data_IF_008618817505
#
_entry.id   IF_008618817505
#
_cell.length_a   1.000
_cell.length_b   1.000
_cell.length_c   1.000
_cell.angle_alpha   90.00
_cell.angle_beta   90.00
_cell.angle_gamma   90.00
#
_symmetry.space_group_name_H-M   'P 1'
#
loop_
_entity.id
_entity.type
_entity.pdbx_description
1 polymer ?
#
# COMPACT_ATOMS: atom_id res chain seq x y z
N UNK A 1 -21.39 12.45 1.01
CA UNK A 1 -19.81 12.92 0.63
C UNK A 1 -18.80 13.35 1.76
N UNK A 2 -19.52 13.80 2.93
CA UNK A 2 -18.92 13.81 4.45
C UNK A 2 -18.01 12.24 4.92
N UNK A 3 -18.18 11.32 4.35
CA UNK A 3 -18.10 9.47 4.65
C UNK A 3 -17.06 9.60 3.89
N UNK A 4 -16.83 9.77 2.50
CA UNK A 4 -15.67 9.40 1.79
C UNK A 4 -13.98 10.41 2.34
N UNK A 5 -14.81 11.66 2.84
CA UNK A 5 -13.45 12.02 3.42
C UNK A 5 -12.65 11.58 4.26
N UNK A 6 -13.19 10.54 5.15
CA UNK A 6 -12.97 10.53 6.26
C UNK A 6 -12.11 9.17 5.98
N UNK A 7 -12.39 8.17 5.28
CA UNK A 7 -11.84 7.18 4.30
C UNK A 7 -10.79 7.63 3.53
N UNK A 8 -10.81 8.44 2.64
CA UNK A 8 -9.79 8.70 1.14
C UNK A 8 -8.27 8.99 1.89
N UNK A 9 -8.03 9.40 3.44
CA UNK A 9 -6.60 9.44 3.74
C UNK A 9 -5.98 8.11 3.75
N UNK A 10 -6.83 7.23 4.00
CA UNK A 10 -6.18 5.67 4.42
C UNK A 10 -6.03 5.24 2.87
N UNK A 11 -7.00 5.06 1.63
CA UNK A 11 -7.12 4.83 0.88
C UNK A 11 -5.88 5.34 -0.11
N UNK A 12 -5.80 6.20 0.33
CA UNK A 12 -4.52 6.83 -0.43
C UNK A 12 -3.38 6.47 0.09
N UNK A 13 -3.44 6.47 1.38
CA UNK A 13 -1.81 5.79 1.92
C UNK A 13 -1.43 4.46 1.74
N UNK A 14 -3.09 3.73 1.28
CA UNK A 14 -2.47 2.17 1.12
C UNK A 14 -1.96 2.42 -0.45
N UNK A 15 -1.81 3.48 -1.32
CA UNK A 15 -0.99 3.26 -2.55
C UNK A 15 0.72 3.62 -2.13
N UNK A 16 0.64 4.52 -1.00
CA UNK A 16 2.08 4.62 -1.01
C UNK A 16 3.24 3.66 -0.19
N UNK A 17 3.91 2.78 -1.42
CA UNK A 17 4.45 1.67 -1.05
C UNK A 17 5.82 1.73 -1.84
N UNK A 18 7.61 2.50 -1.47
CA UNK A 18 8.33 2.19 -1.89
C UNK A 18 8.83 0.84 -2.01
N UNK A 19 8.08 0.15 -1.96
CA UNK A 19 9.27 -1.29 -1.64
C UNK A 19 8.54 -1.95 -2.86
N UNK A 20 7.05 -2.03 -3.10
CA UNK A 20 6.39 -2.14 -4.03
C UNK A 20 6.91 -1.63 -5.55
N UNK A 21 6.89 0.08 -5.43
CA UNK A 21 7.22 0.68 -6.96
C UNK A 21 8.76 0.13 -7.44
N UNK A 22 9.50 0.57 -6.29
CA UNK A 22 11.13 -0.40 -6.63
C UNK A 22 11.43 -1.55 -6.93
N UNK A 23 10.22 -2.18 -6.76
CA UNK A 23 10.51 -3.76 -6.80
C UNK A 23 9.87 -4.09 -8.24
N UNK A 24 9.14 -3.28 -8.51
CA UNK A 24 8.32 -3.24 -10.19
C UNK A 24 9.62 -2.98 -10.94
N UNK A 25 9.63 -1.75 -10.77
CA UNK A 25 10.80 -1.01 -11.47
C UNK A 25 11.90 -1.98 -11.91
N UNK A 26 12.93 -2.72 -10.75
CA UNK A 26 14.17 -3.39 -11.08
C UNK A 26 12.91 -4.74 -12.07
N UNK A 27 12.13 -5.50 -11.92
CA UNK A 27 11.79 -6.24 -12.66
C UNK A 27 11.66 -5.92 -14.47
N UNK A 28 11.08 -4.66 -14.21
CA UNK A 28 10.75 -4.43 -15.30
C UNK A 28 12.40 -3.64 -16.66
N UNK A 29 13.35 -3.84 -15.35
CA UNK A 29 14.66 -3.23 -16.35
C UNK A 29 15.62 -5.16 -16.13
N UNK A 30 15.20 -5.94 -15.87
CA UNK A 30 15.72 -7.17 -16.09
C UNK A 30 15.57 -7.44 -18.08
N UNK A 31 16.66 -8.17 -18.89
CA UNK A 31 16.71 -8.44 -20.09
C UNK A 31 15.57 -9.86 -20.53
N UNK A 32 14.65 -10.41 -20.11
CA UNK A 32 13.91 -11.74 -19.75
C UNK A 32 12.80 -11.29 -19.77
N UNK A 33 12.14 -10.84 -20.57
CA UNK A 33 10.57 -11.31 -20.11
C UNK A 33 10.08 -10.43 -19.19
N UNK A 34 10.27 -9.11 -19.06
CA UNK A 34 10.15 -7.75 -17.73
C UNK A 34 8.99 -7.84 -17.89
N UNK A 35 8.14 -7.80 -18.73
CA UNK A 35 6.67 -7.30 -18.74
C UNK A 35 5.86 -8.30 -18.22
N UNK A 36 6.14 -10.09 -18.57
CA UNK A 36 5.13 -11.19 -17.66
C UNK A 36 5.29 -11.37 -16.68
N UNK A 37 7.05 -10.83 -15.92
CA UNK A 37 7.20 -11.37 -14.63
C UNK A 37 6.64 -9.94 -13.53
N UNK A 38 6.07 -9.06 -14.36
CA UNK A 38 5.97 -8.02 -13.95
C UNK A 38 4.04 -7.87 -13.16
N UNK A 39 3.40 -8.42 -14.37
CA UNK A 39 2.68 -8.88 -14.89
C UNK A 39 1.86 -10.39 -13.66
N UNK A 40 2.57 -11.07 -13.44
CA UNK A 40 2.84 -12.05 -12.30
C UNK A 40 2.68 -11.72 -11.10
N UNK A 41 3.81 -10.74 -11.02
CA UNK A 41 4.11 -10.11 -9.62
C UNK A 41 2.71 -8.93 -9.15
N UNK A 42 2.23 -8.48 -10.24
CA UNK A 42 1.06 -7.69 -10.17
C UNK A 42 -0.27 -8.82 -9.75
N UNK A 43 -0.62 -9.54 -10.39
CA UNK A 43 -1.49 -10.87 -9.96
C UNK A 43 -1.33 -11.55 -9.08
N UNK A 44 -0.19 -11.73 -8.41
CA UNK A 44 0.00 -12.40 -7.10
C UNK A 44 -0.02 -10.90 -5.88
N UNK A 45 0.38 -10.12 -6.13
CA UNK A 45 -0.02 -9.03 -5.37
C UNK A 45 -1.47 -8.43 -5.17
N UNK A 46 -2.21 -8.61 -6.26
CA UNK A 46 -3.88 -8.83 -5.98
C UNK A 46 -4.52 -9.00 -5.84
N UNK A 47 -4.26 -10.59 -5.75
CA UNK A 47 -4.90 -11.87 -5.32
C UNK A 47 -4.49 -11.74 -3.60
N UNK A 48 -3.07 -11.35 -3.43
CA UNK A 48 -3.09 -11.29 -1.60
C UNK A 48 -3.73 -10.02 -1.41
N UNK A 49 -3.48 -9.15 -1.59
CA UNK A 49 -4.16 -7.70 -0.79
C UNK A 49 -5.73 -7.75 -1.02
N UNK A 50 -5.83 -8.38 -1.92
CA UNK A 50 -7.76 -9.08 -2.37
C UNK A 50 -8.27 -9.70 -0.91
N UNK A 51 -7.50 -10.60 -0.88
CA UNK A 51 -8.18 -11.58 0.29
C UNK A 51 -7.65 -11.33 1.28
N UNK A 52 -6.64 -10.58 2.13
CA UNK A 52 -6.23 -9.41 3.33
C UNK A 52 -7.51 -8.39 3.26
N UNK A 53 -8.21 -7.41 2.46
CA UNK A 53 -8.81 -7.18 2.36
C UNK A 53 -10.26 -7.75 3.06
N UNK A 54 -10.86 -8.26 2.36
CA UNK A 54 -11.85 -9.72 2.49
C UNK A 54 -11.96 -10.10 3.91
N UNK A 55 -10.74 -10.89 4.37
CA UNK A 55 -10.42 -11.08 5.75
C UNK A 55 -10.43 -9.97 6.86
N UNK A 56 -9.91 -9.36 6.70
CA UNK A 56 -9.82 -7.99 7.53
C UNK A 56 -11.81 -7.46 7.52
N UNK A 57 -12.22 -6.97 6.14
CA UNK A 57 -13.36 -6.55 6.60
C UNK A 57 -14.59 -7.37 7.04
N UNK A 58 -14.19 -8.66 6.47
CA UNK A 58 -15.23 -9.67 7.88
C UNK A 58 -14.96 -10.04 9.24
N UNK A 59 -14.08 -10.32 9.41
CA UNK A 59 -13.48 -9.81 10.90
C UNK A 59 -13.69 -8.17 11.61
N UNK A 60 -13.93 -7.51 10.80
CA UNK A 60 -14.61 -6.21 11.73
C UNK A 60 -16.17 -6.39 11.52
N UNK A 61 -16.86 -7.17 10.95
CA UNK A 61 -17.94 -7.04 10.65
C UNK A 61 -18.70 -7.96 12.19
N UNK A 62 -17.99 -9.13 12.14
CA UNK A 62 -18.29 -10.37 12.87
C UNK A 62 -18.32 -9.87 14.31
N UNK A 63 -17.65 -8.88 14.84
CA UNK A 63 -17.52 -8.50 16.24
C UNK A 63 -18.80 -7.74 16.69
N UNK A 64 -19.36 -8.14 18.02
CA UNK A 64 -20.73 -8.01 18.17
C UNK A 64 -20.58 -5.82 18.68
N UNK A 65 -21.63 -5.52 18.51
CA UNK A 65 -21.73 -4.19 18.21
C UNK A 65 -20.61 -3.55 19.66
N UNK A 66 -19.93 -2.88 19.39
CA UNK A 66 -18.73 -2.17 20.80
C UNK A 66 -19.46 -1.50 21.82
N UNK A 67 -19.50 -1.70 22.98
CA UNK A 67 -19.73 -1.11 23.87
C UNK A 67 -19.45 0.33 23.96
N UNK A 68 -19.93 0.96 24.32
CA UNK A 68 -19.52 2.84 23.98
C UNK A 68 -18.14 2.63 24.20
N UNK A 69 -17.44 3.14 22.90
CA UNK A 69 -16.08 3.03 22.86
C UNK A 69 -14.97 3.62 23.02
N UNK A 70 -14.17 3.04 23.68
CA UNK A 70 -13.25 3.68 24.28
C UNK A 70 -12.36 2.94 22.60
N UNK A 71 -12.29 3.13 21.64
CA UNK A 71 -11.44 3.33 20.08
C UNK A 71 -10.26 4.08 20.52
N UNK A 72 -9.77 4.95 21.90
CA UNK A 72 -8.84 5.46 22.24
C UNK A 72 -7.44 4.93 22.22
N UNK A 73 -7.48 3.81 22.71
CA UNK A 73 -6.47 2.66 22.88
C UNK A 73 -5.98 2.35 21.50
N UNK A 74 -6.60 1.66 20.50
CA UNK A 74 -6.66 1.35 19.16
C UNK A 74 -5.79 2.68 18.32
N UNK A 75 -6.04 3.35 18.55
CA UNK A 75 -6.00 4.67 17.80
C UNK A 75 -4.60 5.27 18.47
N UNK A 76 -4.32 5.38 19.48
CA UNK A 76 -3.30 5.35 20.29
C UNK A 76 -2.11 5.07 19.50
N UNK A 77 -2.12 3.33 20.00
CA UNK A 77 -0.94 2.22 19.43
C UNK A 77 -0.95 2.95 17.98
N UNK A 78 -2.06 2.83 17.12
CA UNK A 78 -1.72 2.95 15.53
C UNK A 78 -0.59 4.18 15.28
N UNK A 79 -1.39 5.42 15.99
CA UNK A 79 -0.71 6.53 15.44
C UNK A 79 0.31 6.35 15.92
N UNK A 80 0.86 6.17 17.91
CA UNK A 80 2.33 6.10 17.96
C UNK A 80 3.38 5.02 17.01
N UNK A 81 2.62 3.88 16.55
CA UNK A 81 3.29 3.40 15.36
C UNK A 81 3.66 3.99 14.06
N UNK A 82 3.10 4.92 13.43
CA UNK A 82 3.15 5.32 12.61
C UNK A 82 3.78 6.70 12.72
N UNK A 83 3.89 7.65 13.90
CA UNK A 83 5.12 8.57 14.24
C UNK A 83 5.98 7.86 14.32
N UNK A 84 6.42 6.54 15.05
CA UNK A 84 7.52 6.12 15.27
C UNK A 84 8.31 5.33 13.87
N UNK A 85 7.07 5.29 13.11
CA UNK A 85 7.81 4.34 11.51
C UNK A 85 8.44 5.88 10.75
N UNK A 86 7.74 6.62 10.86
CA UNK A 86 7.61 7.74 10.11
C UNK A 86 9.43 8.35 10.57
N UNK A 87 9.66 8.48 12.17
CA UNK A 87 11.27 8.87 12.23
C UNK A 87 12.29 7.96 12.22
N UNK A 88 11.74 6.43 12.19
CA UNK A 88 12.95 5.50 11.67
C UNK A 88 12.81 5.78 10.59
N UNK A 89 12.26 5.90 9.83
CA UNK A 89 12.14 5.13 8.13
C UNK A 89 12.90 6.78 7.22
N UNK A 90 12.80 8.13 8.16
CA UNK A 90 13.46 9.29 8.38
C UNK A 90 14.82 9.37 8.52
N UNK A 91 15.34 8.76 10.08
CA UNK A 91 16.80 8.63 10.39
C UNK A 91 17.54 7.80 9.30
N UNK A 92 16.97 6.26 8.52
CA UNK A 92 17.82 5.56 8.03
C UNK A 92 17.88 6.33 6.79
N UNK A 93 17.49 7.42 6.53
CA UNK A 93 17.34 7.86 4.76
C UNK A 93 17.41 7.12 3.89
N UNK A 94 17.99 7.42 2.30
CA UNK A 94 17.71 6.64 1.39
C UNK A 94 18.16 5.38 1.48
N UNK A 95 17.34 4.35 0.93
CA UNK A 95 17.45 3.18 0.82
C UNK A 95 19.16 2.20 0.17
N UNK A 96 20.20 1.92 0.64
CA UNK A 96 21.37 1.59 -0.15
C UNK A 96 21.28 0.34 -1.10
N UNK A 97 20.14 -0.21 -0.42
CA UNK A 97 19.92 -1.61 -0.59
C UNK A 97 19.36 -1.97 -1.80
N UNK A 98 20.22 -2.38 -2.89
CA UNK A 98 19.50 -2.97 -4.26
C UNK A 98 18.84 -4.28 -4.09
N UNK A 99 17.66 -4.38 -4.52
CA UNK A 99 17.23 -5.22 -4.69
C UNK A 99 18.08 -6.92 -4.82
N UNK A 100 18.08 -7.36 -3.17
CA UNK A 100 18.48 -8.65 -4.21
C UNK A 100 18.53 -9.55 -5.49
N UNK A 101 19.77 -9.71 -6.08
CA UNK A 101 19.36 -10.38 -7.30
C UNK A 101 19.28 -11.65 -7.25
N UNK A 102 17.77 -11.49 -8.30
CA UNK A 102 16.78 -12.89 -7.99
C UNK A 102 17.52 -13.74 -9.00
N UNK A 103 18.82 -14.31 -9.38
CA UNK A 103 19.13 -15.07 -10.24
C UNK A 103 18.31 -16.29 -10.31
N UNK A 104 17.78 -16.41 -11.33
CA UNK A 104 17.23 -18.37 -11.71
C UNK A 104 16.06 -18.08 -11.58
N UNK A 105 15.52 -16.65 -10.93
CA UNK A 105 13.89 -16.91 -10.55
C UNK A 105 12.57 -17.05 -11.88
N UNK A 106 12.22 -18.05 -12.25
CA UNK A 106 10.90 -18.21 -13.37
C UNK A 106 10.61 -17.83 -12.72
N UNK A 107 8.79 -17.41 -13.64
CA UNK A 107 7.20 -17.15 -13.14
C UNK A 107 7.08 -17.21 -11.83
N UNK A 108 7.09 -18.71 -11.22
CA UNK A 108 6.42 -18.77 -10.37
C UNK A 108 7.67 -18.11 -9.31
N UNK A 109 8.69 -17.64 -8.82
CA UNK A 109 9.53 -16.79 -8.28
C UNK A 109 8.91 -14.90 -7.76
N UNK A 110 8.47 -15.22 -8.83
CA UNK A 110 7.93 -13.46 -8.92
C UNK A 110 6.73 -13.21 -8.29
N UNK A 111 5.61 -14.68 -8.55
CA UNK A 111 4.69 -15.11 -8.00
C UNK A 111 4.89 -15.03 -6.46
N UNK A 112 5.47 -15.83 -5.87
CA UNK A 112 5.53 -15.57 -4.33
C UNK A 112 6.40 -14.46 -4.22
N UNK A 113 7.46 -14.00 -4.66
CA UNK A 113 7.81 -12.32 -4.40
C UNK A 113 6.73 -11.34 -3.94
N UNK A 114 5.72 -11.22 -5.09
CA UNK A 114 4.61 -10.87 -5.11
C UNK A 114 3.61 -11.00 -4.10
N UNK A 115 3.48 -12.17 -3.14
CA UNK A 115 2.61 -12.78 -2.50
C UNK A 115 3.30 -12.57 -1.08
N UNK A 116 4.85 -12.45 -1.18
CA UNK A 116 5.79 -11.76 0.03
C UNK A 116 5.92 -10.72 0.64
N UNK A 117 6.05 -10.11 -0.16
CA UNK A 117 5.76 -8.26 -0.47
C UNK A 117 4.79 -7.60 0.19
N UNK A 118 4.06 -7.72 -0.32
CA UNK A 118 2.16 -7.94 0.13
C UNK A 118 1.78 -8.11 1.60
N UNK A 119 2.06 -9.37 1.98
CA UNK A 119 1.90 -10.20 2.96
C UNK A 119 3.13 -9.37 3.99
N UNK A 120 4.10 -8.54 3.78
CA UNK A 120 4.79 -7.62 4.81
C UNK A 120 4.69 -6.32 4.91
N UNK A 121 3.48 -6.03 3.72
CA UNK A 121 3.49 -4.40 3.88
C UNK A 121 2.34 -3.75 5.00
N UNK A 122 2.58 -3.71 5.75
CA UNK A 122 2.06 -3.62 7.20
C UNK A 122 1.99 -2.49 7.06
N UNK A 123 2.35 -1.20 6.35
CA UNK A 123 1.56 0.13 6.12
C UNK A 123 0.15 -0.10 5.52
N UNK A 124 0.55 -1.01 3.89
CA UNK A 124 -0.97 -0.95 3.29
C UNK A 124 -1.98 -1.71 4.36
N UNK A 125 -1.45 -2.76 4.98
CA UNK A 125 -2.45 -3.91 5.53
C UNK A 125 -3.15 -2.52 6.69
N UNK A 126 -2.23 -1.94 7.76
CA UNK A 126 -2.82 -1.13 8.51
C UNK A 126 -3.85 -0.38 8.07
N UNK A 127 -3.74 0.13 6.59
CA UNK A 127 -4.29 1.72 6.07
C UNK A 127 -5.99 0.50 5.68
N UNK A 128 -6.17 -0.83 5.30
CA UNK A 128 -6.88 -1.56 5.30
C UNK A 128 -7.43 -1.64 6.36
N UNK A 129 -6.98 -2.30 7.48
CA UNK A 129 -7.76 -2.24 8.78
C UNK A 129 -8.53 -0.56 8.92
N UNK A 130 -8.07 0.03 8.92
CA UNK A 130 -9.06 1.61 9.36
C UNK A 130 -9.81 1.77 8.38
N UNK A 131 -9.70 1.95 7.03
CA UNK A 131 -10.62 2.17 5.93
C UNK A 131 -12.40 0.68 6.29
N UNK A 132 -11.70 -0.69 6.80
CA UNK A 132 -12.64 -1.07 7.17
C UNK A 132 -13.13 -1.36 8.59
N UNK A 133 -12.48 -0.57 9.55
CA UNK A 133 -12.96 0.07 10.80
C UNK A 133 -13.81 1.38 10.10
N UNK A 134 -14.02 2.10 9.40
CA UNK A 134 -14.62 3.33 9.20
C UNK A 134 -16.10 3.05 8.38
N UNK A 135 -15.75 1.70 7.17
CA UNK A 135 -16.39 1.42 7.17
C UNK A 135 -17.79 0.16 7.81
N UNK A 136 -17.31 -0.19 8.70
CA UNK A 136 -18.36 -0.38 9.57
C UNK A 136 -19.36 0.35 10.57
N UNK A 137 -18.35 1.62 11.00
CA UNK A 137 -19.36 2.61 11.54
C UNK A 137 -20.53 3.15 10.37
N UNK A 138 -19.95 3.21 9.18
CA UNK A 138 -21.37 3.84 7.97
C UNK A 138 -22.53 3.02 7.88
N UNK A 139 -23.53 3.48 8.59
CA UNK A 139 -24.52 3.18 7.69
C UNK A 139 -25.31 3.45 6.44
N UNK A 140 -24.13 2.81 5.51
CA UNK A 140 -24.24 2.53 3.91
C UNK A 140 -24.69 1.37 3.18
N UNK A 141 -25.05 0.95 2.41
CA UNK A 141 -25.24 0.21 1.75
C UNK A 141 -23.95 -1.19 1.37
N UNK A 142 -24.15 -2.49 1.56
CA UNK A 142 -23.31 -3.09 1.22
C UNK A 142 -22.97 -3.20 -0.03
N UNK A 143 -23.53 -2.62 -1.32
CA UNK A 143 -22.74 -2.43 -2.47
C UNK A 143 -21.48 -1.04 -2.80
N UNK A 144 -22.22 -0.02 -1.87
CA UNK A 144 -21.03 0.99 -1.71
C UNK A 144 -20.17 0.49 -0.35
N UNK A 145 -20.07 -0.48 0.43
CA UNK A 145 -19.41 -0.22 0.99
C UNK A 145 -18.15 -1.77 0.21
N UNK A 146 -18.89 -2.45 -0.54
CA UNK A 146 -17.69 -3.30 -1.85
C UNK A 146 -17.20 -2.16 -2.51
N UNK A 147 -17.92 -1.30 -2.99
CA UNK A 147 -16.85 -0.26 -3.77
C UNK A 147 -16.00 0.48 -3.28
N UNK A 148 -16.43 0.74 -2.16
CA UNK A 148 -14.93 1.45 -1.35
C UNK A 148 -13.52 0.33 -0.94
N UNK A 149 -14.37 -0.96 -0.90
CA UNK A 149 -13.15 -2.14 -0.88
C UNK A 149 -12.16 -1.83 -1.75
N UNK A 150 -12.89 -2.20 -3.07
CA UNK A 150 -12.46 -2.12 -4.68
C UNK A 150 -11.21 -1.57 -4.76
N UNK A 151 -11.53 0.13 -4.72
CA UNK A 151 -11.12 1.18 -4.29
C UNK A 151 -9.67 1.04 -3.66
N UNK A 152 -10.33 0.46 -2.66
CA UNK A 152 -8.40 0.18 -1.43
C UNK A 152 -7.88 -0.64 -2.12
N UNK A 153 -8.21 -1.58 -2.86
CA UNK A 153 -7.51 -2.89 -3.15
C UNK A 153 -6.52 -2.25 -4.52
N UNK A 154 -7.42 -1.39 -5.63
CA UNK A 154 -6.71 -0.43 -6.41
C UNK A 154 -6.04 0.23 -6.43
N UNK A 155 -6.04 1.41 -5.00
CA UNK A 155 -4.70 2.12 -4.93
C UNK A 155 -4.02 1.37 -4.40
N UNK A 156 -4.22 0.15 -3.95
CA UNK A 156 -2.72 -0.92 -2.85
C UNK A 156 -2.13 -1.61 -3.80
N UNK A 157 -2.25 -1.66 -5.44
CA UNK A 157 -1.60 -2.05 -6.05
C UNK A 157 -1.35 -1.05 -7.45
N UNK A 158 -1.32 0.25 -7.19
CA UNK A 158 -1.15 1.53 -7.75
C UNK A 158 0.38 1.05 -8.13
N UNK A 159 1.32 1.27 -6.74
CA UNK A 159 2.58 1.35 -7.10
C UNK A 159 3.15 0.39 -7.80
N UNK A 160 2.96 -1.17 -8.68
CA UNK A 160 2.82 -1.57 -9.48
C UNK A 160 2.32 -1.62 -10.82
N UNK A 161 1.02 -1.03 -10.99
CA UNK A 161 0.39 -0.74 -12.37
C UNK A 161 1.20 1.00 -12.88
N UNK A 162 1.63 1.50 -12.09
CA UNK A 162 1.96 2.72 -12.72
C UNK A 162 3.02 2.48 -13.59
N UNK A 163 3.97 2.06 -13.21
CA UNK A 163 5.44 1.51 -14.20
C UNK A 163 4.70 1.10 -15.05
N UNK A 164 4.20 -0.01 -15.27
CA UNK A 164 3.40 -0.80 -16.42
C UNK A 164 2.18 -0.24 -17.09
N UNK A 165 1.63 1.09 -16.90
CA UNK A 165 1.43 1.82 -17.65
C UNK A 165 2.16 2.83 -18.30
N UNK A 166 3.09 3.49 -17.75
CA UNK A 166 4.13 3.51 -18.09
C UNK A 166 4.68 3.38 -19.62
N UNK A 167 4.98 1.91 -19.08
CA UNK A 167 5.38 1.18 -20.45
C UNK A 167 5.00 1.20 -21.17
N UNK A 168 3.27 0.73 -21.32
CA UNK A 168 2.58 0.67 -22.42
C UNK A 168 2.15 2.03 -23.27
N UNK A 169 2.29 3.10 -22.07
CA UNK A 169 1.69 4.48 -23.08
C UNK A 169 2.97 4.95 -23.64
N UNK A 170 3.88 5.45 -23.16
CA UNK A 170 5.26 6.06 -23.13
C UNK A 170 5.96 5.26 -24.60
N UNK A 171 5.33 3.82 -24.54
CA UNK A 171 6.52 3.43 -25.73
C UNK A 171 8.05 3.54 -25.81
N UNK A 172 8.56 4.06 -26.62
CA UNK A 172 9.80 4.18 -26.31
C UNK A 172 10.75 4.93 -25.39
N UNK A 173 10.06 6.20 -24.98
CA UNK A 173 10.34 7.02 -24.08
C UNK A 173 10.39 6.25 -22.61
N UNK A 174 9.63 4.73 -22.55
CA UNK A 174 8.87 4.52 -21.24
C UNK A 174 10.71 4.68 -20.48
N UNK A 175 11.55 3.57 -21.09
CA UNK A 175 12.79 3.86 -20.00
C UNK A 175 13.29 4.53 -19.40
N UNK A 176 13.34 6.17 -20.08
CA UNK A 176 13.67 7.33 -19.62
C UNK A 176 12.90 7.81 -18.44
N UNK A 177 11.65 7.73 -19.21
CA UNK A 177 10.46 8.02 -17.93
C UNK A 177 10.86 6.72 -16.05
N UNK A 178 10.96 5.75 -16.68
CA UNK A 178 10.82 4.95 -15.63
C UNK A 178 12.40 5.33 -14.59
N UNK A 179 13.57 5.12 -15.20
CA UNK A 179 14.81 5.56 -15.06
C UNK A 179 15.05 6.54 -14.17
N UNK A 180 14.01 7.90 -14.60
CA UNK A 180 13.68 8.85 -13.81
C UNK A 180 12.70 8.52 -12.67
N UNK A 181 11.83 7.75 -12.48
CA UNK A 181 11.33 7.51 -11.56
C UNK A 181 11.84 6.68 -10.39
N UNK A 182 12.99 6.02 -11.11
CA UNK A 182 13.30 5.26 -10.20
C UNK A 182 14.81 6.00 -9.47
N UNK A 183 15.13 7.23 -10.08
CA UNK A 183 16.09 7.81 -9.45
C UNK A 183 15.59 8.94 -8.42
N UNK A 184 14.74 9.08 -8.60
CA UNK A 184 13.47 9.68 -7.74
C UNK A 184 13.56 9.05 -6.45
N UNK A 185 12.48 7.88 -7.12
CA UNK A 185 12.28 6.75 -5.56
C UNK A 185 13.63 6.83 -4.46
N UNK A 186 14.75 6.27 -4.93
CA UNK A 186 15.96 6.17 -4.71
C UNK A 186 16.27 7.44 -3.68
N UNK A 187 16.05 8.28 -3.80
CA UNK A 187 16.54 9.56 -3.45
C UNK A 187 15.82 10.12 -2.51
N UNK A 188 14.47 10.25 -2.76
CA UNK A 188 13.54 11.07 -2.15
C UNK A 188 12.26 9.94 -1.43
N UNK A 189 12.60 8.55 -1.59
CA UNK A 189 11.18 7.56 -1.06
C UNK A 189 10.98 7.81 0.11
N UNK A 190 12.11 7.95 1.23
CA UNK A 190 12.37 7.71 2.92
C UNK A 190 11.48 9.44 3.52
N UNK A 191 11.65 10.44 1.93
CA UNK A 191 11.18 11.49 3.30
C UNK A 191 9.73 11.51 2.94
N UNK A 192 9.15 11.10 1.41
CA UNK A 192 8.20 10.74 0.78
C UNK A 192 7.04 10.05 1.95
N UNK A 193 7.75 9.26 2.45
CA UNK A 193 7.00 8.07 2.93
C UNK A 193 7.27 8.56 4.83
N UNK A 194 8.40 8.78 5.18
CA UNK A 194 8.28 9.43 6.33
C UNK A 194 7.06 10.78 6.82
N UNK A 195 6.99 11.85 5.49
CA UNK A 195 6.37 13.11 5.92
C UNK A 195 4.80 12.51 6.11
N UNK A 196 4.19 11.11 4.90
CA UNK A 196 3.32 10.45 4.82
C UNK A 196 2.56 10.22 5.96
N UNK A 197 3.51 9.44 6.48
CA UNK A 197 3.44 8.55 8.30
C UNK A 197 3.64 9.09 9.13
N UNK A 198 3.72 10.28 9.37
CA UNK A 198 3.88 11.47 10.37
C UNK A 198 2.75 12.60 10.11
N UNK A 199 2.32 12.70 8.61
CA UNK A 199 0.70 13.46 8.89
C UNK A 199 -0.17 12.20 9.45
N UNK A 200 -0.26 10.87 8.81
CA UNK A 200 -1.34 10.33 9.01
C UNK A 200 -1.25 9.63 10.52
N UNK A 201 -0.47 9.15 10.94
CA UNK A 201 0.48 9.00 12.57
C UNK A 201 -0.86 9.95 13.68
N UNK A 202 -0.07 11.63 12.75
CA UNK A 202 -1.37 12.66 13.78
C UNK A 202 -2.50 12.37 13.43
N UNK A 203 -3.14 12.31 12.57
CA UNK A 203 -4.05 12.44 12.00
C UNK A 203 -5.11 11.25 12.57
N UNK A 204 -4.64 10.02 12.80
CA UNK A 204 -5.36 8.62 13.58
C UNK A 204 -5.05 9.08 15.38
N UNK A 205 -3.76 9.98 15.67
CA UNK A 205 -3.96 10.26 17.03
C UNK A 205 -4.97 11.30 17.82
N UNK A 206 -5.48 12.36 16.60
CA UNK A 206 -5.99 13.50 16.84
C UNK A 206 -7.72 12.66 16.40
N UNK A 207 -7.89 11.51 15.70
CA UNK A 207 -9.07 11.33 15.15
C UNK A 207 -10.30 11.14 16.16
N UNK A 208 -9.97 10.47 17.37
CA UNK A 208 -10.86 10.08 18.67
C UNK A 208 -11.35 11.46 19.40
N UNK A 209 -10.66 12.31 19.05
CA UNK A 209 -10.98 13.91 19.93
C UNK A 209 -12.25 14.98 18.57
N UNK A 210 -12.15 14.43 17.24
CA UNK A 210 -12.81 15.00 16.07
C UNK A 210 -14.05 14.62 15.95
#
# INVERSE_FOLDING_TARGET
MADFIKIFPFIFGAAISPVLLVTVLYILSRPTQPIKKALVYLLAGTITISTITAIIFYSTQIRPEPAPRNDLIPHLIIGFLLLFLAIDIYKKGPSKKKPKETKGRGLIGFFGLGVLLMLTNFTTIAMIFEVALDLRQLQILGTQKLFYLLITVFFSILPILLPLFILLIAGKNSEKILEKLSGFMQKYAHIVTSAFFAILGAYVLLKPFL
#
